data_IF_908731990290
#
_entry.id   IF_908731990290
#
_cell.length_a   1.000
_cell.length_b   1.000
_cell.length_c   1.000
_cell.angle_alpha   90.00
_cell.angle_beta   90.00
_cell.angle_gamma   90.00
#
_symmetry.space_group_name_H-M   'P 1'
#
loop_
_entity.id
_entity.type
_entity.pdbx_description
1 polymer ?
#
# COMPACT_ATOMS: atom_id res chain seq x y z
N UNK A 1 17.88 -10.38 6.78
CA UNK A 1 19.11 -10.15 7.07
C UNK A 1 18.69 -7.92 7.44
N UNK A 2 19.65 -7.89 8.51
CA UNK A 2 19.37 -6.13 9.20
C UNK A 2 19.74 -5.36 7.46
N UNK A 3 19.01 -5.06 6.99
CA UNK A 3 19.08 -3.42 6.64
C UNK A 3 20.45 -2.13 7.15
N UNK A 4 21.39 -2.10 6.11
CA UNK A 4 22.80 -1.36 6.60
C UNK A 4 23.95 -1.75 7.30
N UNK A 5 24.73 -2.53 6.07
CA UNK A 5 26.12 -3.05 6.19
C UNK A 5 27.02 -1.80 6.43
N UNK A 6 26.66 -0.57 6.11
CA UNK A 6 27.78 0.63 5.87
C UNK A 6 27.88 1.46 7.17
N UNK A 7 27.32 1.36 8.30
CA UNK A 7 27.63 1.88 9.46
C UNK A 7 27.26 3.43 9.66
N UNK A 8 27.28 4.04 8.40
CA UNK A 8 26.87 5.41 7.86
C UNK A 8 25.76 5.50 8.33
N UNK A 9 24.92 5.26 8.05
CA UNK A 9 23.31 5.91 7.42
C UNK A 9 23.08 6.66 8.82
N UNK A 10 23.33 6.43 10.30
CA UNK A 10 23.02 7.31 11.19
C UNK A 10 23.56 8.66 11.12
N UNK A 11 24.86 9.16 10.95
CA UNK A 11 25.44 10.34 10.98
C UNK A 11 24.55 11.46 9.70
N UNK A 12 23.72 10.94 8.80
CA UNK A 12 22.54 11.86 8.04
C UNK A 12 21.45 12.61 9.04
N UNK A 13 21.17 11.99 10.24
CA UNK A 13 20.64 12.62 11.17
C UNK A 13 20.99 14.41 11.51
N UNK A 14 22.56 14.72 11.14
CA UNK A 14 23.33 15.65 11.06
C UNK A 14 23.13 16.77 10.07
N UNK A 15 22.29 16.45 9.21
CA UNK A 15 21.65 16.97 8.03
C UNK A 15 20.76 17.66 8.52
N UNK A 16 19.98 17.44 9.24
CA UNK A 16 18.60 18.13 9.92
C UNK A 16 18.90 18.94 10.91
N UNK A 17 19.69 18.38 11.88
CA UNK A 17 19.62 19.07 13.43
C UNK A 17 21.33 18.97 13.76
N UNK A 18 21.39 20.11 14.75
CA UNK A 18 21.89 20.97 15.34
C UNK A 18 22.66 19.28 16.52
N UNK A 19 22.00 19.26 17.13
CA UNK A 19 22.20 17.87 18.11
C UNK A 19 21.60 16.85 17.91
N UNK A 20 22.04 15.71 18.39
CA UNK A 20 21.75 14.77 18.78
C UNK A 20 21.71 14.33 19.65
N UNK A 21 20.71 13.47 20.97
CA UNK A 21 20.71 12.28 22.02
C UNK A 21 20.45 10.72 21.66
N UNK A 22 21.22 10.49 22.03
CA UNK A 22 20.17 8.77 22.41
C UNK A 22 20.66 8.76 23.77
N UNK A 23 19.31 8.42 23.86
CA UNK A 23 18.91 7.58 25.34
C UNK A 23 18.94 5.93 25.06
N UNK A 24 19.82 4.93 25.48
CA UNK A 24 19.52 3.00 24.85
C UNK A 24 19.57 2.26 26.23
N UNK A 25 18.81 1.32 26.43
CA UNK A 25 19.14 0.19 26.68
C UNK A 25 18.91 -1.22 26.07
N UNK A 26 20.08 -1.94 25.97
CA UNK A 26 20.00 -3.02 25.46
C UNK A 26 19.23 -4.46 26.30
N UNK A 27 19.22 -5.31 25.40
CA UNK A 27 18.40 -6.37 25.70
C UNK A 27 19.30 -7.43 26.40
N UNK A 28 20.27 -7.58 26.16
CA UNK A 28 21.71 -8.10 27.19
C UNK A 28 21.15 -7.86 28.50
N UNK A 29 21.58 -8.91 29.04
CA UNK A 29 21.36 -9.41 30.33
C UNK A 29 22.76 -8.58 31.17
N UNK A 30 21.98 -7.86 32.34
CA UNK A 30 23.27 -6.51 32.86
C UNK A 30 23.55 -5.62 31.97
N UNK A 31 23.22 -5.57 31.23
CA UNK A 31 23.51 -4.28 30.55
C UNK A 31 23.37 -3.15 31.42
N UNK A 32 23.56 -1.77 31.44
CA UNK A 32 23.54 -0.77 32.14
C UNK A 32 23.28 0.10 30.82
N UNK A 33 22.22 0.96 31.04
CA UNK A 33 21.29 2.28 30.64
C UNK A 33 22.55 3.36 30.22
N UNK A 34 22.78 4.11 28.98
CA UNK A 34 24.01 4.73 28.17
C UNK A 34 23.20 6.10 27.89
N UNK A 35 23.42 7.01 28.19
CA UNK A 35 22.84 8.43 27.26
C UNK A 35 24.33 8.90 26.43
N UNK A 36 24.30 8.90 25.06
CA UNK A 36 25.04 9.43 24.57
C UNK A 36 24.56 10.87 23.54
N UNK A 37 25.34 11.99 23.43
CA UNK A 37 25.07 13.11 23.16
C UNK A 37 26.42 13.84 22.15
N UNK A 38 25.97 14.41 20.97
CA UNK A 38 26.72 14.47 20.04
C UNK A 38 26.07 16.11 19.13
N UNK A 39 27.00 17.19 19.34
CA UNK A 39 26.59 18.44 18.09
C UNK A 39 26.74 18.19 16.59
N UNK A 40 27.43 17.21 16.47
CA UNK A 40 27.99 17.06 14.90
C UNK A 40 29.12 17.06 14.76
N UNK A 41 30.24 17.26 15.61
CA UNK A 41 31.32 17.53 15.57
C UNK A 41 31.64 16.08 15.45
N UNK A 42 33.27 16.19 16.04
CA UNK A 42 34.37 14.83 16.12
C UNK A 42 33.88 14.39 17.65
N UNK A 43 33.58 14.78 18.41
CA UNK A 43 33.51 14.50 19.86
C UNK A 43 32.13 14.28 20.39
N UNK A 44 31.74 13.33 21.43
CA UNK A 44 30.64 12.92 21.55
C UNK A 44 31.14 13.16 23.44
N UNK A 45 30.12 12.96 23.99
CA UNK A 45 29.57 13.06 25.34
C UNK A 45 29.02 11.23 25.79
N UNK A 46 29.21 10.78 26.62
CA UNK A 46 28.33 9.49 27.04
C UNK A 46 28.40 9.34 28.40
N UNK A 47 27.11 9.25 29.07
CA UNK A 47 26.56 9.29 30.15
C UNK A 47 25.82 7.85 30.99
N UNK A 48 25.85 7.71 32.32
CA UNK A 48 24.68 7.18 32.46
C UNK A 48 23.28 7.07 32.23
N UNK A 49 21.94 6.64 32.05
CA UNK A 49 21.37 6.57 31.73
C UNK A 49 19.83 6.16 33.45
N UNK A 50 18.75 7.11 33.39
CA UNK A 50 18.19 6.23 34.21
C UNK A 50 16.77 5.39 33.56
N UNK A 51 16.90 5.21 32.17
CA UNK A 51 16.30 3.89 31.44
C UNK A 51 16.08 2.48 32.43
N UNK A 52 14.86 2.53 32.18
CA UNK A 52 14.96 1.05 32.60
C UNK A 52 14.19 0.13 31.68
N UNK A 53 13.69 0.57 30.67
CA UNK A 53 13.16 0.04 29.85
C UNK A 53 13.69 -0.33 28.42
N UNK A 54 13.84 -1.27 27.70
CA UNK A 54 14.36 -1.72 26.28
C UNK A 54 14.12 -1.10 25.50
N UNK A 55 15.73 -0.46 25.16
CA UNK A 55 14.84 -0.23 23.44
C UNK A 55 15.76 1.09 23.59
N UNK A 56 16.04 2.27 22.41
CA UNK A 56 16.65 3.22 21.70
C UNK A 56 15.42 4.56 22.07
N UNK A 57 16.11 5.66 22.01
CA UNK A 57 15.19 6.61 22.30
C UNK A 57 16.21 8.07 21.18
N UNK A 58 15.99 8.10 20.56
CA UNK A 58 16.48 8.91 19.56
C UNK A 58 16.04 10.55 19.51
N UNK A 59 16.71 11.47 20.06
CA UNK A 59 16.11 12.74 19.89
C UNK A 59 16.93 13.93 19.44
N UNK A 60 16.02 14.47 17.86
CA UNK A 60 17.03 15.68 17.32
C UNK A 60 16.75 16.61 17.66
N UNK A 61 17.47 17.41 17.80
CA UNK A 61 17.70 18.86 17.97
C UNK A 61 17.77 19.79 16.31
N UNK A 62 16.20 19.92 16.36
CA UNK A 62 15.84 20.11 14.75
C UNK A 62 16.59 21.26 14.41
N UNK A 63 17.46 21.46 13.36
CA UNK A 63 18.16 22.77 13.07
C UNK A 63 17.45 23.86 12.25
N UNK A 64 17.59 25.46 12.70
CA UNK A 64 17.04 26.12 12.40
C UNK A 64 16.49 26.49 11.06
N UNK A 65 17.13 26.06 9.73
CA UNK A 65 16.71 25.82 8.54
C UNK A 65 15.82 24.44 8.81
N UNK A 66 15.77 23.78 9.15
CA UNK A 66 15.25 22.51 9.14
C UNK A 66 13.65 22.27 9.65
N UNK A 67 12.97 23.28 9.99
CA UNK A 67 11.93 23.00 10.72
C UNK A 67 10.54 23.14 10.37
N UNK A 68 10.72 22.45 8.59
CA UNK A 68 9.66 21.76 8.23
C UNK A 68 9.66 20.51 8.64
N UNK A 69 10.69 19.69 9.57
CA UNK A 69 10.52 18.37 9.52
C UNK A 69 9.74 17.99 10.96
N UNK A 70 9.58 19.58 11.89
CA UNK A 70 8.09 19.55 12.75
C UNK A 70 6.81 19.62 12.55
N UNK A 71 6.72 19.72 11.34
CA UNK A 71 5.28 19.67 10.68
C UNK A 71 4.41 18.13 10.62
N UNK A 72 3.48 17.77 11.54
CA UNK A 72 2.61 16.60 11.41
C UNK A 72 2.32 16.16 9.53
N UNK A 73 2.13 16.88 8.64
CA UNK A 73 1.91 16.27 7.35
C UNK A 73 3.09 16.61 6.86
N UNK A 74 3.97 17.09 6.80
CA UNK A 74 4.97 16.74 6.20
C UNK A 74 6.00 15.54 6.79
N UNK A 75 6.13 15.43 8.31
CA UNK A 75 6.42 14.34 8.56
C UNK A 75 5.42 13.04 8.00
N UNK A 76 4.19 12.99 8.06
CA UNK A 76 3.60 12.07 7.45
C UNK A 76 3.53 11.21 6.05
N UNK A 77 3.57 12.21 5.26
CA UNK A 77 4.11 12.61 4.09
C UNK A 77 5.47 11.77 3.96
N UNK A 78 6.38 12.25 4.51
CA UNK A 78 7.67 11.21 4.34
C UNK A 78 7.31 9.63 4.51
N UNK A 79 7.00 9.59 5.84
CA UNK A 79 6.90 8.04 6.29
C UNK A 79 5.73 7.33 5.43
N UNK A 80 4.65 8.13 4.89
CA UNK A 80 3.57 7.09 4.17
C UNK A 80 4.39 7.06 2.81
N UNK A 81 5.61 7.81 2.22
CA UNK A 81 6.11 7.39 0.86
C UNK A 81 7.39 6.17 1.35
N UNK A 82 8.34 6.67 2.35
CA UNK A 82 9.62 5.84 3.04
C UNK A 82 9.06 4.69 3.40
N UNK A 83 8.51 4.38 4.12
CA UNK A 83 8.09 3.30 5.42
C UNK A 83 6.82 3.15 5.48
N UNK A 84 6.08 2.98 4.31
CA UNK A 84 4.57 3.06 4.39
C UNK A 84 4.46 0.88 3.79
N UNK A 85 5.50 0.38 4.15
CA UNK A 85 5.91 -0.87 4.08
C UNK A 85 6.85 -1.61 5.01
N UNK A 86 7.31 -0.67 5.72
CA UNK A 86 8.53 -1.22 7.07
C UNK A 86 7.65 -2.83 7.74
N UNK A 87 8.56 -3.79 7.75
CA UNK A 87 8.15 -4.74 8.40
C UNK A 87 8.42 -4.61 9.78
N UNK A 88 8.17 -3.61 10.25
CA UNK A 88 7.72 -2.78 11.98
C UNK A 88 6.63 -1.98 11.97
N UNK A 89 5.92 -1.72 12.70
CA UNK A 89 5.03 -0.98 13.05
C UNK A 89 5.34 0.31 13.11
N UNK A 90 4.75 1.58 12.49
CA UNK A 90 5.37 2.70 12.64
C UNK A 90 4.11 3.94 13.04
N UNK A 91 4.33 4.69 14.11
CA UNK A 91 3.56 5.50 14.54
C UNK A 91 3.74 7.07 14.81
N UNK A 92 2.82 7.64 14.31
CA UNK A 92 3.01 9.35 14.73
C UNK A 92 2.27 10.14 15.39
N UNK A 93 3.14 10.42 15.91
CA UNK A 93 2.32 11.52 17.42
C UNK A 93 2.58 12.86 17.64
N UNK A 94 2.06 13.45 17.40
CA UNK A 94 1.26 14.62 17.57
C UNK A 94 1.35 15.39 19.33
N UNK A 95 2.39 15.95 19.89
CA UNK A 95 2.32 16.33 21.19
C UNK A 95 1.53 17.17 21.66
N UNK A 96 1.70 18.26 20.36
CA UNK A 96 0.09 19.38 21.21
C UNK A 96 -1.17 18.61 21.12
N UNK A 97 -1.50 18.50 20.27
CA UNK A 97 -2.58 17.63 19.91
C UNK A 97 -3.13 16.72 21.26
N UNK A 98 -1.74 15.40 21.57
CA UNK A 98 -2.45 14.46 22.62
C UNK A 98 -2.58 15.68 24.14
N UNK A 99 -1.72 16.54 24.33
CA UNK A 99 -1.44 17.56 25.30
C UNK A 99 -3.29 18.36 25.23
N UNK A 100 -3.71 19.22 24.17
CA UNK A 100 -5.37 19.32 24.32
C UNK A 100 -6.01 18.35 24.30
N UNK A 101 -6.01 17.20 23.27
CA UNK A 101 -6.99 16.16 23.94
C UNK A 101 -6.83 15.89 25.60
N UNK A 102 -5.36 15.47 26.00
CA UNK A 102 -5.65 15.59 27.73
C UNK A 102 -6.45 16.27 28.74
N UNK A 103 -6.08 17.90 28.30
CA UNK A 103 -6.36 18.85 28.76
C UNK A 103 -7.82 19.05 28.86
N UNK A 104 -8.78 18.71 27.43
CA UNK A 104 -10.38 18.46 27.44
C UNK A 104 -11.03 17.37 27.94
N UNK A 105 -10.21 16.17 28.09
CA UNK A 105 -10.43 14.91 29.03
C UNK A 105 -10.60 15.30 30.52
N UNK A 106 -9.26 15.97 31.07
CA UNK A 106 -9.32 16.28 32.05
C UNK A 106 -10.65 17.51 32.51
N UNK A 107 -10.87 17.76 31.79
CA UNK A 107 -12.29 19.09 31.69
C UNK A 107 -13.39 18.42 31.92
N UNK A 108 -13.53 17.69 31.14
CA UNK A 108 -14.91 16.93 30.64
C UNK A 108 -15.11 15.56 31.99
N UNK A 109 -14.09 14.90 33.07
CA UNK A 109 -13.81 14.25 34.18
C UNK A 109 -14.38 15.47 34.89
N UNK A 110 -13.48 16.77 35.51
CA UNK A 110 -14.10 16.98 36.45
C UNK A 110 -15.58 17.61 36.33
N UNK A 111 -16.14 18.32 34.76
CA UNK A 111 -17.59 18.50 35.03
C UNK A 111 -18.12 17.19 35.19
N UNK A 112 -18.28 16.17 35.18
CA UNK A 112 -18.55 14.97 35.01
C UNK A 112 -18.78 14.63 36.56
N UNK A 113 -17.75 14.43 37.08
CA UNK A 113 -17.52 14.60 38.71
C UNK A 113 -18.47 15.96 39.68
N UNK A 114 -18.67 17.17 38.71
CA UNK A 114 -18.92 18.30 39.76
C UNK A 114 -20.81 17.72 39.76
N UNK A 115 -21.19 17.11 38.29
CA UNK A 115 -22.47 16.69 37.85
C UNK A 115 -23.24 15.49 38.84
N UNK A 116 -22.18 14.65 39.13
CA UNK A 116 -22.44 13.70 40.21
C UNK A 116 -22.10 14.31 41.06
N UNK A 117 -21.75 14.96 42.22
CA UNK A 117 -21.66 15.29 43.16
C UNK A 117 -23.19 16.68 43.14
N UNK A 118 -23.40 17.27 42.37
CA UNK A 118 -24.40 18.27 42.51
C UNK A 118 -26.08 17.27 42.54
N UNK A 119 -25.94 15.92 41.77
CA UNK A 119 -27.19 15.12 41.53
C UNK A 119 -27.46 14.00 43.01
N UNK A 120 -25.59 14.28 43.38
CA UNK A 120 -25.96 13.45 44.98
C UNK A 120 -26.63 14.64 45.77
N UNK A 121 -26.51 15.72 45.61
CA UNK A 121 -26.78 16.89 46.91
C UNK A 121 -28.26 17.16 46.35
N UNK A 122 -29.04 16.73 45.32
CA UNK A 122 -30.66 17.20 45.37
C UNK A 122 -30.90 15.49 45.73
N UNK A 123 -30.56 14.39 45.34
CA UNK A 123 -31.17 13.58 46.19
C UNK A 123 -31.12 13.15 47.84
N UNK A 124 -30.52 13.92 48.40
CA UNK A 124 -30.66 14.10 50.21
C UNK A 124 -31.10 14.76 50.45
N UNK A 125 -32.30 15.67 49.82
CA UNK A 125 -33.03 17.01 50.49
C UNK A 125 -34.39 16.41 50.16
N UNK A 126 -34.64 14.93 50.28
CA UNK A 126 -36.25 15.01 50.53
C UNK A 126 -36.80 14.42 51.96
N UNK A 127 -37.52 15.34 52.54
CA UNK A 127 -38.01 14.75 53.77
C UNK A 127 -38.94 13.73 53.94
N UNK A 128 -38.49 12.66 54.71
CA UNK A 128 -39.46 11.42 55.26
C UNK A 128 -40.33 12.07 55.89
N UNK A 129 -41.68 11.77 55.31
CA UNK A 129 -42.75 11.81 56.01
C UNK A 129 -43.18 10.34 56.17
N UNK A 130 -43.58 10.05 57.43
CA UNK A 130 -44.84 8.77 57.95
C UNK A 130 -45.93 9.15 57.48
N UNK A 131 -46.78 8.47 57.33
CA UNK A 131 -47.52 7.78 57.89
C UNK A 131 -48.43 6.07 57.44
N UNK A 132 -48.59 5.35 58.35
CA UNK A 132 -49.21 4.07 58.36
C UNK A 132 -50.49 3.58 57.92
N UNK A 133 -50.80 2.56 57.87
CA UNK A 133 -52.13 1.77 58.21
C UNK A 133 -52.53 1.20 56.79
N UNK A 134 -53.11 0.44 56.60
CA UNK A 134 -54.46 -0.24 56.19
C UNK A 134 -54.46 -1.34 54.93
N UNK A 135 -54.51 -2.81 55.55
CA UNK A 135 -55.34 -3.58 54.75
C UNK A 135 -55.58 -3.74 53.20
N UNK A 136 -55.66 -4.75 52.49
CA UNK A 136 -56.51 -5.62 51.65
C UNK A 136 -57.71 -5.13 51.46
N UNK A 137 -57.95 -5.84 50.23
CA UNK A 137 -58.54 -6.71 49.79
C UNK A 137 -59.10 -6.23 48.06
N UNK A 138 -59.17 -7.84 47.34
CA UNK A 138 -59.75 -8.22 46.38
C UNK A 138 -60.55 -7.32 45.48
N UNK A 139 -60.50 -7.31 44.26
CA UNK A 139 -60.90 -8.23 43.34
C UNK A 139 -60.91 -7.83 41.84
N UNK A 140 -61.16 -8.64 41.03
CA UNK A 140 -61.13 -9.35 39.61
C UNK A 140 -61.95 -8.35 38.65
N UNK A 141 -61.28 -8.16 37.00
CA UNK A 141 -62.24 -8.75 36.05
C UNK A 141 -63.39 -6.98 35.73
N UNK A 142 -62.79 -6.52 34.56
CA UNK A 142 -63.61 -6.94 32.97
C UNK A 142 -63.62 -6.03 32.33
N UNK A 143 -63.50 -6.37 30.79
CA UNK A 143 -64.14 -5.15 30.04
C UNK A 143 -63.44 -4.78 28.82
N UNK A 144 -62.87 -5.42 27.48
CA UNK A 144 -62.48 -4.39 26.57
C UNK A 144 -63.29 -3.28 26.18
N UNK A 145 -62.32 -2.48 25.54
CA UNK A 145 -62.80 -1.76 24.23
C UNK A 145 -62.08 -1.07 23.59
N UNK A 146 -61.16 -1.28 22.05
CA UNK A 146 -60.85 -0.51 20.96
C UNK A 146 -61.16 0.96 20.91
N UNK A 147 -60.07 1.45 20.82
CA UNK A 147 -59.67 2.61 19.65
C UNK A 147 -58.45 2.99 19.35
N UNK A 148 -57.98 2.55 18.41
CA UNK A 148 -56.82 3.26 17.29
C UNK A 148 -56.12 4.57 17.78
N UNK A 149 -55.12 5.41 17.45
CA UNK A 149 -54.86 6.07 16.58
C UNK A 149 -53.26 6.59 17.26
N UNK A 150 -52.22 6.53 16.89
CA UNK A 150 -50.83 7.05 15.82
C UNK A 150 -50.30 8.30 16.81
N UNK A 151 -48.58 8.30 16.15
CA UNK A 151 -47.83 9.21 16.46
C UNK A 151 -47.28 9.40 18.04
N UNK A 152 -46.08 9.45 17.90
CA UNK A 152 -44.66 9.20 17.36
C UNK A 152 -44.03 10.65 18.18
N UNK A 153 -43.25 9.82 18.96
CA UNK A 153 -42.01 10.79 19.50
C UNK A 153 -41.04 9.87 19.87
N UNK A 154 -40.35 10.88 19.08
CA UNK A 154 -38.50 9.78 19.70
C UNK A 154 -38.25 10.18 20.86
N UNK A 155 -37.39 9.42 21.48
CA UNK A 155 -36.79 9.15 22.49
C UNK A 155 -35.40 8.65 22.29
N UNK A 156 -34.24 9.13 21.84
CA UNK A 156 -33.13 8.62 21.82
C UNK A 156 -32.36 9.13 23.05
N UNK A 157 -32.36 7.59 23.21
CA UNK A 157 -31.63 7.85 24.85
C UNK A 157 -30.23 7.96 24.50
N UNK A 158 -29.59 9.31 24.44
CA UNK A 158 -28.07 9.38 23.98
C UNK A 158 -27.52 9.34 25.62
N UNK A 159 -27.16 7.56 25.28
CA UNK A 159 -26.41 6.91 26.35
C UNK A 159 -24.95 7.06 25.57
N UNK A 160 -24.46 8.64 26.19
CA UNK A 160 -22.96 8.48 25.83
C UNK A 160 -22.22 7.94 26.53
N UNK A 161 -21.78 6.46 26.64
CA UNK A 161 -20.72 6.21 27.69
C UNK A 161 -19.55 7.03 27.18
N UNK A 162 -18.68 7.42 27.91
CA UNK A 162 -17.36 7.88 27.38
C UNK A 162 -16.24 6.96 26.66
N UNK A 163 -16.26 7.35 25.17
CA UNK A 163 -15.30 6.63 24.25
C UNK A 163 -13.64 6.77 24.96
N UNK A 164 -13.28 5.47 25.31
CA UNK A 164 -11.89 5.21 25.63
C UNK A 164 -11.17 5.43 25.11
N UNK A 165 -9.75 6.66 25.35
CA UNK A 165 -9.31 6.74 24.36
C UNK A 165 -8.67 5.83 23.06
N UNK A 166 -8.91 5.73 21.78
CA UNK A 166 -8.70 4.80 21.14
C UNK A 166 -7.12 5.04 20.44
N UNK A 167 -6.42 3.06 21.04
CA UNK A 167 -5.12 2.68 20.97
C UNK A 167 -4.71 3.53 19.38
N UNK A 168 -3.10 4.08 19.58
CA UNK A 168 -2.75 4.43 18.57
C UNK A 168 -2.62 3.64 17.36
N UNK A 169 -2.67 3.80 16.30
CA UNK A 169 -2.92 2.83 15.08
C UNK A 169 -1.63 3.60 14.14
N UNK A 170 -1.16 1.99 13.83
CA UNK A 170 0.07 2.50 12.76
C UNK A 170 -0.02 2.98 11.65
N UNK A 171 0.58 4.09 10.93
CA UNK A 171 0.30 4.67 9.69
C UNK A 171 0.96 3.56 8.74
N UNK A 172 1.71 2.37 8.74
CA UNK A 172 2.00 1.66 7.56
C UNK A 172 1.46 0.30 7.66
N UNK A 173 2.33 -0.42 6.65
CA UNK A 173 1.19 -1.75 6.52
C UNK A 173 3.01 -2.46 6.27
N UNK A 174 2.99 -3.89 7.81
CA UNK A 174 4.05 -4.67 8.10
C UNK A 174 3.72 -5.78 7.37
N UNK A 175 2.23 -5.93 6.88
CA UNK A 175 2.06 -7.11 5.77
C UNK A 175 1.34 -7.17 4.48
N UNK A 176 2.94 -6.14 3.74
CA UNK A 176 1.95 -5.82 2.20
C UNK A 176 1.74 -6.98 1.37
N UNK A 177 0.71 -6.82 0.47
CA UNK A 177 -0.40 -7.71 -0.31
C UNK A 177 0.79 -8.55 -1.28
N UNK A 178 2.00 -8.00 -1.61
CA UNK A 178 2.98 -8.81 -2.44
C UNK A 178 3.75 -10.34 -1.82
N UNK A 179 3.80 -9.92 -0.38
CA UNK A 179 4.66 -10.98 0.59
C UNK A 179 3.77 -12.23 1.06
N UNK A 180 2.27 -11.94 0.52
CA UNK A 180 1.60 -13.14 0.78
C UNK A 180 1.56 -14.67 -0.56
N UNK A 181 1.21 -15.13 -0.87
CA UNK A 181 1.57 -16.68 -1.74
C UNK A 181 -0.05 -15.46 -2.60
N UNK A 182 -0.03 -15.81 -4.07
CA UNK A 182 -0.95 -15.42 -4.85
C UNK A 182 -2.65 -16.17 -4.64
N UNK A 183 -2.20 -17.49 -4.22
CA UNK A 183 -3.00 -18.47 -3.73
C UNK A 183 -3.89 -17.99 -2.59
N UNK A 184 -3.49 -17.15 -1.97
CA UNK A 184 -3.78 -16.50 -0.21
C UNK A 184 -4.59 -15.54 -0.78
N UNK A 185 -4.41 -14.70 -1.85
CA UNK A 185 -5.23 -13.75 -1.64
C UNK A 185 -6.37 -13.23 -3.10
N UNK A 186 -7.44 -12.12 -2.38
CA UNK A 186 -8.65 -12.08 -3.33
C UNK A 186 -8.38 -11.10 -4.45
N UNK A 187 -9.40 -11.18 -4.85
CA UNK A 187 -8.95 -10.02 -6.44
C UNK A 187 -9.44 -8.81 -5.83
N UNK A 188 -10.47 -8.55 -4.70
CA UNK A 188 -11.07 -7.34 -4.15
C UNK A 188 -9.47 -6.86 -3.29
N UNK A 189 -8.71 -7.83 -2.57
CA UNK A 189 -7.33 -7.12 -2.23
C UNK A 189 -6.31 -7.15 -2.51
N UNK A 190 -6.38 -7.25 -4.24
CA UNK A 190 -5.55 -6.61 -5.55
C UNK A 190 -5.96 -5.69 -5.73
N UNK A 191 -7.59 -5.40 -6.21
CA UNK A 191 -7.85 -4.00 -6.17
C UNK A 191 -7.55 -2.92 -5.04
N UNK A 192 -7.89 -3.36 -3.80
CA UNK A 192 -7.76 -2.04 -2.96
C UNK A 192 -6.21 -1.81 -2.82
N UNK A 193 -5.52 -2.57 -2.90
CA UNK A 193 -3.92 -2.71 -2.87
C UNK A 193 -3.70 -1.29 -4.03
N UNK A 194 -4.17 -1.70 -5.25
CA UNK A 194 -4.04 -0.67 -6.07
C UNK A 194 -4.30 0.88 -5.89
N UNK A 195 -5.57 0.64 -5.51
CA UNK A 195 -6.30 1.64 -4.97
C UNK A 195 -5.38 2.73 -3.89
N UNK A 196 -4.92 1.97 -3.12
CA UNK A 196 -3.80 2.61 -2.12
C UNK A 196 -2.80 2.96 -1.87
N UNK A 197 -2.23 2.51 -2.92
CA UNK A 197 -0.74 2.51 -2.94
C UNK A 197 -0.55 3.34 -4.41
N UNK A 198 -1.53 3.56 -5.30
CA UNK A 198 -1.50 4.15 -6.51
C UNK A 198 -2.45 5.30 -6.62
N UNK A 199 -3.20 5.63 -5.22
CA UNK A 199 -4.32 6.78 -5.55
C UNK A 199 -5.14 7.02 -6.91
N UNK A 200 -5.37 5.43 -7.34
CA UNK A 200 -6.21 5.24 -8.54
C UNK A 200 -7.71 4.43 -8.64
N UNK A 201 -8.97 5.04 -8.90
CA UNK A 201 -9.71 3.98 -8.83
C UNK A 201 -10.44 3.73 -10.25
N UNK A 202 -9.21 3.87 -10.64
CA UNK A 202 -9.71 2.79 -12.19
C UNK A 202 -9.01 1.90 -12.19
N UNK A 203 -9.82 0.55 -12.34
CA UNK A 203 -9.79 -0.60 -11.71
C UNK A 203 -8.38 -1.26 -13.12
N UNK A 204 -7.69 -1.89 -12.30
CA UNK A 204 -6.54 -2.31 -13.89
C UNK A 204 -7.40 -3.72 -14.18
N UNK A 205 -6.79 -3.27 -15.28
CA UNK A 205 -7.45 -4.68 -16.65
C UNK A 205 -7.58 -6.23 -15.71
N UNK A 206 -6.01 -6.59 -15.22
CA UNK A 206 -5.47 -7.66 -14.62
C UNK A 206 -4.20 -7.68 -14.01
N UNK A 207 -3.44 -8.41 -12.95
CA UNK A 207 -2.12 -8.05 -12.34
C UNK A 207 -1.33 -9.79 -12.30
N UNK A 208 -0.22 -9.30 -13.04
CA UNK A 208 0.23 -10.53 -12.62
C UNK A 208 1.75 -10.21 -10.88
N UNK A 209 1.18 -11.68 -9.75
CA UNK A 209 1.78 -11.44 -8.94
C UNK A 209 3.18 -12.66 -9.29
N UNK A 210 4.18 -11.33 -9.02
CA UNK A 210 5.73 -12.12 -8.88
C UNK A 210 5.97 -12.82 -7.82
N UNK A 211 6.05 -13.87 -7.61
CA UNK A 211 6.68 -14.75 -5.91
C UNK A 211 7.37 -15.54 -6.58
N UNK A 212 8.93 -15.62 -6.44
CA UNK A 212 9.96 -16.34 -7.09
C UNK A 212 11.15 -15.59 -5.89
N UNK A 213 11.59 -17.22 -5.88
CA UNK A 213 12.94 -16.85 -4.84
C UNK A 213 14.02 -17.57 -5.37
N UNK A 214 14.38 -17.98 -6.82
CA UNK A 214 15.01 -18.65 -7.39
C UNK A 214 15.48 -18.22 -9.14
N UNK A 215 16.19 -17.55 -9.95
CA UNK A 215 18.00 -17.19 -9.02
C UNK A 215 18.37 -16.37 -7.78
N UNK A 216 17.48 -15.32 -8.16
CA UNK A 216 16.64 -13.81 -7.33
C UNK A 216 15.53 -13.90 -6.62
N UNK A 217 15.16 -13.85 -5.48
CA UNK A 217 14.34 -13.65 -4.45
C UNK A 217 13.87 -12.16 -5.41
N UNK A 218 12.80 -11.97 -5.51
CA UNK A 218 11.79 -11.37 -6.30
C UNK A 218 10.14 -11.63 -6.31
N UNK A 219 9.48 -10.55 -5.22
CA UNK A 219 8.16 -10.20 -5.16
C UNK A 219 7.42 -9.39 -5.51
N UNK A 220 6.72 -8.99 -5.88
CA UNK A 220 5.94 -7.76 -6.19
C UNK A 220 4.32 -8.06 -7.04
N UNK A 221 4.31 -7.27 -7.47
CA UNK A 221 2.63 -6.97 -8.41
C UNK A 221 2.31 -6.40 -9.49
N UNK A 222 2.31 -6.39 -10.85
CA UNK A 222 2.50 -5.38 -11.90
C UNK A 222 0.97 -5.45 -12.04
N UNK A 223 0.34 -4.15 -12.49
CA UNK A 223 -0.75 -4.07 -12.80
C UNK A 223 -1.05 -3.13 -14.38
N UNK A 224 -1.72 -4.04 -15.18
CA UNK A 224 -1.82 -3.50 -16.79
C UNK A 224 -3.17 -2.83 -16.47
N UNK A 225 -2.63 -1.30 -16.25
CA UNK A 225 -4.21 -0.24 -16.46
C UNK A 225 -4.56 -0.44 -18.06
N UNK A 226 -6.07 0.04 -17.89
CA UNK A 226 -6.88 0.19 -18.73
C UNK A 226 -5.85 1.08 -19.89
N UNK A 227 -5.88 1.32 -21.37
CA UNK A 227 -5.50 2.40 -21.94
C UNK A 227 -6.60 3.67 -22.37
N UNK A 228 -5.96 4.66 -22.03
CA UNK A 228 -6.45 5.80 -22.24
C UNK A 228 -6.28 6.41 -23.77
N UNK A 229 -7.50 6.65 -24.68
CA UNK A 229 -6.98 7.06 -25.81
C UNK A 229 -6.65 8.50 -25.52
N UNK A 230 -6.43 8.90 -24.43
CA UNK A 230 -5.71 10.06 -24.23
C UNK A 230 -4.43 10.67 -24.80
N UNK A 231 -3.61 11.38 -25.37
CA UNK A 231 -2.56 11.76 -25.87
C UNK A 231 -2.02 12.95 -24.12
N UNK A 232 -2.26 12.11 -23.07
CA UNK A 232 -1.36 12.41 -21.59
C UNK A 232 -0.72 11.19 -21.49
N UNK A 233 0.61 12.39 -21.45
CA UNK A 233 1.99 10.92 -20.62
C UNK A 233 0.93 10.68 -19.61
N UNK A 234 1.06 9.25 -19.88
CA UNK A 234 1.01 8.32 -18.93
C UNK A 234 1.63 7.81 -18.69
N UNK A 235 2.75 8.25 -17.82
CA UNK A 235 3.70 7.85 -16.72
C UNK A 235 3.56 6.42 -16.32
N UNK A 236 3.74 5.03 -16.54
CA UNK A 236 3.57 4.04 -15.34
C UNK A 236 4.58 4.03 -13.88
N UNK A 237 4.08 3.88 -12.83
CA UNK A 237 4.82 4.03 -11.68
C UNK A 237 5.26 2.48 -11.16
N UNK A 238 6.31 2.20 -11.26
CA UNK A 238 7.00 1.00 -10.85
C UNK A 238 7.90 1.50 -8.81
N UNK A 239 7.22 1.26 -8.13
CA UNK A 239 7.83 0.93 -6.96
C UNK A 239 8.79 0.09 -6.41
N UNK A 240 10.32 0.25 -6.70
CA UNK A 240 11.33 -0.66 -6.54
C UNK A 240 11.53 -0.45 -4.73
N UNK A 241 11.22 -1.49 -4.02
CA UNK A 241 11.74 -1.51 -2.85
C UNK A 241 13.26 -2.77 -2.51
N UNK A 242 13.10 -2.71 -1.42
CA UNK A 242 14.59 -3.63 -1.00
C UNK A 242 13.94 -4.20 0.36
N UNK A 243 13.52 -5.42 0.57
CA UNK A 243 13.36 -5.58 2.13
C UNK A 243 12.00 -4.52 2.79
N UNK A 244 10.99 -4.49 1.58
CA UNK A 244 9.84 -3.50 2.24
C UNK A 244 10.62 -2.14 2.02
N UNK A 245 11.80 -2.22 1.71
CA UNK A 245 12.02 -0.70 1.68
C UNK A 245 11.91 0.17 0.34
N UNK A 246 11.58 1.01 0.79
CA UNK A 246 11.15 2.20 -0.81
C UNK A 246 12.54 2.77 -0.80
N UNK A 247 12.97 2.60 -2.43
CA UNK A 247 14.37 3.18 -2.70
C UNK A 247 14.01 3.76 -3.81
N UNK A 248 13.15 3.72 -5.05
CA UNK A 248 12.66 4.23 -6.02
C UNK A 248 11.56 4.24 -6.83
N UNK A 249 11.06 4.97 -7.40
CA UNK A 249 10.14 4.74 -8.94
C UNK A 249 11.03 4.53 -9.76
N UNK A 250 10.81 3.51 -10.61
CA UNK A 250 10.70 3.51 -12.40
C UNK A 250 12.53 3.42 -12.98
N UNK A 251 12.97 2.99 -11.81
CA UNK A 251 14.44 2.67 -11.95
C UNK A 251 14.67 1.88 -13.30
N UNK A 252 15.10 2.58 -14.49
CA UNK A 252 14.95 2.10 -16.21
C UNK A 252 15.89 0.80 -16.07
N UNK A 253 17.00 0.45 -15.03
CA UNK A 253 18.35 -0.19 -15.31
C UNK A 253 17.55 -1.50 -14.46
N UNK A 254 16.98 -1.78 -13.95
CA UNK A 254 15.92 -2.84 -13.65
C UNK A 254 15.08 -3.37 -14.12
N UNK A 255 14.09 -2.39 -13.98
CA UNK A 255 13.03 -2.45 -14.95
C UNK A 255 12.79 -2.48 -16.15
N UNK A 256 12.66 -3.48 -17.23
CA UNK A 256 12.29 -3.47 -18.80
C UNK A 256 11.78 -2.44 -19.07
N UNK A 257 11.75 -1.71 -19.96
CA UNK A 257 11.54 -0.70 -20.52
C UNK A 257 10.15 -0.84 -21.22
N UNK A 258 9.81 -1.85 -21.73
CA UNK A 258 8.13 -2.02 -21.97
C UNK A 258 7.13 -2.13 -20.54
N UNK A 259 7.96 -1.93 -19.47
CA UNK A 259 7.13 -2.09 -18.18
C UNK A 259 6.81 -0.91 -17.76
N UNK A 260 7.67 0.15 -17.60
CA UNK A 260 7.89 1.36 -17.51
C UNK A 260 6.01 2.21 -17.18
N UNK A 261 5.58 1.90 -18.31
CA UNK A 261 3.92 2.05 -18.72
C UNK A 261 3.00 1.37 -17.61
N UNK A 262 3.53 0.11 -17.20
CA UNK A 262 2.64 -0.48 -15.70
C UNK A 262 2.65 0.15 -14.61
N UNK A 263 1.95 0.36 -14.09
CA UNK A 263 2.02 0.40 -11.65
C UNK A 263 1.72 -0.87 -11.54
N UNK A 264 2.94 -0.41 -10.28
CA UNK A 264 2.98 -1.83 -10.04
C UNK A 264 4.52 -1.37 -8.26
N UNK A 265 4.63 -2.80 -8.03
CA UNK A 265 5.64 -2.87 -6.55
C UNK A 265 6.19 -3.99 -6.79
N UNK A 266 7.56 -3.76 -7.11
CA UNK A 266 8.99 -5.21 -7.00
C UNK A 266 9.89 -5.04 -5.58
N UNK A 267 9.40 -5.98 -5.09
CA UNK A 267 10.67 -5.90 -4.11
C UNK A 267 11.32 -7.34 -4.36
N UNK A 268 12.49 -6.44 -4.34
CA UNK A 268 13.89 -7.39 -4.93
C UNK A 268 14.79 -7.55 -3.57
N UNK A 269 15.15 -8.10 -2.75
CA UNK A 269 16.32 -8.28 -1.28
C UNK A 269 17.50 -8.11 -2.84
N UNK A 270 17.88 -8.74 -3.22
CA UNK A 270 18.99 -9.37 -4.37
C UNK A 270 19.93 -7.91 -4.87
N UNK A 271 19.05 -6.86 -4.44
CA UNK A 271 19.40 -6.16 -5.38
C UNK A 271 20.53 -5.12 -4.85
N UNK A 272 21.43 -4.86 -5.93
CA UNK A 272 22.71 -4.72 -5.52
C UNK A 272 23.05 -2.73 -5.46
N UNK A 273 22.06 -2.50 -4.57
CA UNK A 273 22.63 -1.16 -3.66
C UNK A 273 23.94 -0.71 -3.51
N UNK A 274 24.53 0.58 -3.75
CA UNK A 274 25.24 1.48 -3.24
C UNK A 274 25.24 1.84 -1.61
N UNK A 275 26.47 2.30 -1.30
CA UNK A 275 26.17 2.76 0.29
C UNK A 275 25.18 3.56 0.78
N UNK A 276 24.94 5.04 -0.19
CA UNK A 276 23.32 5.73 0.06
C UNK A 276 22.53 5.09 -0.39
N UNK A 277 22.38 4.20 -1.14
CA UNK A 277 20.88 3.38 -1.48
C UNK A 277 20.42 4.16 -2.42
N UNK A 278 21.21 5.12 -3.29
CA UNK A 278 21.16 6.63 -4.16
C UNK A 278 20.83 5.92 -5.72
N UNK A 279 21.90 4.63 -5.36
CA UNK A 279 22.53 4.49 -6.93
C UNK A 279 22.78 2.99 -7.29
N UNK A 280 22.47 2.07 -8.14
CA UNK A 280 22.83 0.45 -8.54
C UNK A 280 24.35 0.53 -8.41
N UNK A 281 24.40 -0.61 -8.38
CA UNK A 281 25.82 -1.27 -8.38
C UNK A 281 25.56 -2.57 -9.68
N UNK A 282 27.33 -2.83 -9.93
CA UNK A 282 27.20 -4.38 -10.85
C UNK A 282 25.79 -4.44 -11.71
N UNK A 283 26.20 -3.67 -13.03
CA UNK A 283 25.27 -3.61 -14.03
C UNK A 283 25.12 -4.98 -14.51
N UNK A 284 26.09 -5.90 -14.52
CA UNK A 284 25.85 -7.31 -15.40
C UNK A 284 24.69 -7.81 -14.09
N UNK A 285 24.38 -7.97 -12.74
CA UNK A 285 23.53 -8.20 -12.26
C UNK A 285 22.34 -7.77 -12.18
N UNK A 286 22.21 -6.20 -12.27
CA UNK A 286 21.02 -5.84 -12.52
C UNK A 286 20.47 -5.96 -13.93
N UNK A 287 21.11 -6.27 -15.26
CA UNK A 287 20.51 -7.21 -16.06
C UNK A 287 20.00 -7.97 -16.11
N UNK A 288 20.16 -9.17 -15.03
CA UNK A 288 19.95 -10.40 -14.94
C UNK A 288 18.99 -10.70 -14.13
N UNK A 289 18.49 -9.77 -13.48
CA UNK A 289 17.35 -8.99 -12.30
C UNK A 289 16.04 -9.02 -13.83
N UNK A 290 16.64 -7.31 -14.40
CA UNK A 290 15.65 -6.93 -15.39
C UNK A 290 15.37 -7.93 -16.41
N UNK A 291 16.15 -9.30 -17.36
CA UNK A 291 15.95 -10.47 -18.14
C UNK A 291 14.76 -11.48 -17.20
N UNK A 292 15.24 -11.20 -16.16
CA UNK A 292 14.31 -12.17 -14.90
C UNK A 292 12.75 -11.97 -14.96
N UNK A 293 12.83 -10.71 -14.65
CA UNK A 293 11.59 -9.79 -14.92
C UNK A 293 11.30 -10.11 -15.75
N UNK A 294 11.44 -9.51 -16.93
CA UNK A 294 10.66 -9.95 -18.36
C UNK A 294 10.35 -11.49 -18.94
N UNK A 295 11.50 -12.31 -18.33
CA UNK A 295 10.88 -13.78 -18.39
C UNK A 295 9.89 -14.19 -17.51
N UNK A 296 9.75 -13.43 -16.51
CA UNK A 296 8.46 -13.89 -15.67
C UNK A 296 7.06 -13.64 -15.69
N UNK A 297 6.89 -12.16 -17.03
CA UNK A 297 5.95 -11.13 -17.47
C UNK A 297 5.71 -12.44 -18.65
N UNK A 298 6.46 -12.97 -19.37
CA UNK A 298 6.05 -13.28 -20.18
C UNK A 298 5.56 -14.95 -20.42
N UNK A 299 6.21 -15.62 -18.92
CA UNK A 299 5.67 -16.89 -18.40
C UNK A 299 3.97 -16.43 -17.70
N UNK A 300 4.35 -15.49 -17.77
CA UNK A 300 2.63 -14.98 -17.08
C UNK A 300 1.46 -15.09 -17.82
N UNK A 301 1.55 -13.90 -18.67
CA UNK A 301 1.21 -13.87 -20.02
C UNK A 301 1.05 -15.23 -20.87
N UNK A 302 1.29 -16.02 -21.14
CA UNK A 302 1.59 -17.16 -21.39
C UNK A 302 0.58 -18.34 -20.94
N UNK A 303 0.48 -18.06 -19.73
CA UNK A 303 -0.22 -18.79 -18.66
C UNK A 303 -1.77 -18.35 -19.00
N UNK A 304 -2.17 -17.01 -19.07
CA UNK A 304 -2.96 -16.48 -19.05
C UNK A 304 -3.80 -16.69 -20.31
N UNK A 305 -3.08 -16.23 -21.11
CA UNK A 305 -3.34 -17.28 -22.66
C UNK A 305 -3.89 -18.45 -22.65
N UNK A 306 -3.29 -19.27 -21.91
CA UNK A 306 -3.90 -20.68 -21.92
C UNK A 306 -5.44 -21.10 -20.90
N UNK A 307 -4.95 -20.57 -20.08
CA UNK A 307 -6.61 -21.04 -18.86
C UNK A 307 -7.52 -19.81 -18.63
N UNK A 308 -7.41 -18.65 -19.43
CA UNK A 308 -8.51 -17.65 -19.17
C UNK A 308 -8.69 -16.57 -20.76
N UNK A 309 -8.65 -17.84 -21.88
CA UNK A 309 -8.52 -17.56 -23.23
C UNK A 309 -9.50 -15.99 -23.30
N UNK A 310 -10.41 -15.88 -23.36
CA UNK A 310 -11.79 -15.18 -23.33
C UNK A 310 -11.37 -14.01 -22.70
N UNK A 311 -10.98 -13.64 -21.44
CA UNK A 311 -10.87 -12.45 -20.61
C UNK A 311 -9.35 -11.94 -21.84
N UNK A 312 -8.13 -12.64 -22.28
CA UNK A 312 -7.13 -12.26 -22.50
C UNK A 312 -7.62 -11.77 -24.07
N UNK A 313 -8.62 -12.19 -24.81
CA UNK A 313 -9.06 -11.78 -26.01
C UNK A 313 -9.63 -10.06 -25.82
N UNK A 314 -10.36 -10.46 -25.04
CA UNK A 314 -11.31 -9.14 -24.22
C UNK A 314 -10.07 -7.73 -23.92
N UNK A 315 -8.89 -8.50 -23.25
CA UNK A 315 -8.00 -7.02 -23.11
C UNK A 315 -7.17 -7.15 -23.93
N UNK A 316 -6.86 -7.49 -24.69
CA UNK A 316 -5.91 -7.71 -26.11
C UNK A 316 -5.80 -6.25 -26.65
N UNK A 317 -7.06 -5.32 -26.72
CA UNK A 317 -6.53 -4.08 -27.70
C UNK A 317 -5.97 -2.92 -26.15
N UNK A 318 -6.14 -3.33 -25.62
CA UNK A 318 -5.60 -2.23 -24.59
C UNK A 318 -4.58 -2.57 -23.99
N UNK A 319 -3.98 -4.31 -24.45
CA UNK A 319 -2.18 -4.54 -23.67
C UNK A 319 -1.47 -4.82 -24.90
N UNK A 320 -1.92 -5.17 -26.04
CA UNK A 320 -1.03 -5.23 -26.77
C UNK A 320 -0.05 -4.34 -27.55
N UNK A 321 -0.42 -3.12 -27.12
CA UNK A 321 1.11 -1.65 -27.36
C UNK A 321 1.91 -2.60 -26.80
N UNK A 322 2.06 -2.54 -25.29
CA UNK A 322 3.11 -2.79 -24.11
C UNK A 322 3.82 -4.11 -24.74
N UNK A 323 2.88 -5.48 -24.88
CA UNK A 323 3.37 -6.68 -25.78
C UNK A 323 4.00 -6.64 -26.81
N UNK A 324 3.34 -5.91 -28.15
CA UNK A 324 4.35 -5.67 -28.93
C UNK A 324 5.73 -4.38 -28.88
N UNK A 325 5.79 -3.54 -28.00
CA UNK A 325 7.04 -2.76 -27.51
C UNK A 325 7.85 -3.83 -27.29
N UNK A 326 7.22 -4.55 -25.93
CA UNK A 326 8.37 -5.44 -25.42
C UNK A 326 9.12 -6.62 -26.34
N UNK A 327 8.28 -7.00 -27.60
CA UNK A 327 8.77 -7.80 -28.75
C UNK A 327 9.51 -7.18 -29.50
N UNK A 328 9.52 -5.55 -29.68
CA UNK A 328 10.26 -4.77 -30.22
C UNK A 328 11.76 -4.51 -29.64
N UNK A 329 11.20 -4.60 -28.31
CA UNK A 329 12.84 -4.09 -27.58
C UNK A 329 13.51 -5.21 -26.98
N UNK A 330 13.00 -6.24 -27.00
CA UNK A 330 13.51 -7.67 -26.09
C UNK A 330 13.36 -9.10 -27.02
N UNK A 331 14.17 -9.32 -27.87
CA UNK A 331 14.37 -10.21 -28.59
C UNK A 331 13.87 -12.02 -27.36
N UNK A 332 14.35 -12.27 -26.27
CA UNK A 332 14.35 -13.15 -25.52
C UNK A 332 12.74 -12.70 -25.22
N UNK A 333 12.23 -11.87 -25.01
CA UNK A 333 10.55 -11.78 -24.72
C UNK A 333 9.84 -11.74 -25.62
N UNK A 334 10.14 -11.44 -27.08
CA UNK A 334 9.37 -11.87 -28.31
C UNK A 334 9.51 -13.56 -28.73
N UNK A 335 10.23 -14.20 -28.43
CA UNK A 335 10.73 -15.52 -28.78
C UNK A 335 9.55 -15.97 -27.63
N UNK A 336 9.21 -15.95 -26.38
CA UNK A 336 8.48 -16.38 -25.62
C UNK A 336 6.88 -16.26 -26.05
N UNK A 337 6.98 -14.72 -26.08
CA UNK A 337 5.54 -14.40 -26.40
C UNK A 337 4.85 -14.55 -28.23
N UNK A 338 5.55 -14.43 -28.93
CA UNK A 338 5.70 -14.42 -30.17
C UNK A 338 4.33 -15.38 -30.96
N UNK A 339 4.10 -16.22 -29.90
CA UNK A 339 2.92 -18.04 -30.31
C UNK A 339 1.57 -17.45 -29.45
N UNK A 340 1.31 -16.37 -28.42
CA UNK A 340 0.27 -16.21 -28.00
C UNK A 340 0.14 -14.41 -28.69
N UNK A 341 0.52 -14.21 -29.37
CA UNK A 341 0.15 -12.96 -30.30
C UNK A 341 -1.20 -13.09 -31.10
N UNK A 342 -1.99 -12.12 -30.75
CA UNK A 342 -3.34 -12.30 -31.63
C UNK A 342 -3.67 -11.61 -32.44
N UNK A 343 -4.26 -11.55 -33.88
CA UNK A 343 -4.41 -10.74 -34.63
C UNK A 343 -6.07 -10.70 -34.61
N UNK A 344 -6.73 -9.79 -34.83
CA UNK A 344 -7.78 -9.43 -35.56
C UNK A 344 -7.81 -9.73 -36.96
N UNK A 345 -8.92 -10.69 -37.17
CA UNK A 345 -9.35 -10.91 -38.80
C UNK A 345 -9.97 -10.02 -39.47
N UNK A 346 -10.04 -10.06 -40.81
CA UNK A 346 -10.83 -9.40 -41.17
C UNK A 346 -12.97 -9.49 -41.24
N UNK A 347 -13.14 -10.54 -40.77
CA UNK A 347 -13.92 -11.22 -40.13
C UNK A 347 -14.11 -10.64 -38.69
N UNK A 348 -13.47 -9.91 -37.83
CA UNK A 348 -13.48 -9.33 -36.77
C UNK A 348 -12.76 -9.91 -35.23
N UNK A 349 -13.14 -11.67 -35.72
CA UNK A 349 -12.45 -12.66 -34.95
C UNK A 349 -10.95 -12.66 -34.06
N UNK A 350 -10.77 -13.24 -33.30
CA UNK A 350 -9.28 -13.20 -33.26
C UNK A 350 -8.16 -14.61 -33.46
N UNK A 351 -7.15 -14.07 -34.18
CA UNK A 351 -6.40 -15.84 -34.45
C UNK A 351 -5.20 -15.51 -34.44
N UNK A 352 -4.30 -16.28 -34.37
CA UNK A 352 -3.20 -17.01 -33.85
C UNK A 352 -2.37 -17.00 -35.55
N UNK A 353 -0.92 -16.33 -35.37
CA UNK A 353 -0.23 -16.50 -36.79
C UNK A 353 0.36 -17.45 -37.15
N UNK A 354 -0.14 -18.70 -36.28
CA UNK A 354 0.20 -20.02 -36.90
C UNK A 354 -1.37 -20.38 -37.42
N UNK A 355 -2.04 -19.98 -36.93
CA UNK A 355 -3.65 -20.83 -37.15
C UNK A 355 -4.12 -20.09 -38.49
N UNK A 356 -3.69 -18.78 -38.74
CA UNK A 356 -3.76 -18.21 -40.11
C UNK A 356 -2.92 -19.22 -41.10
N UNK A 357 -1.71 -19.34 -40.80
CA UNK A 357 -1.01 -19.79 -41.63
C UNK A 357 -1.42 -21.18 -42.22
N UNK A 358 -1.86 -21.95 -41.16
CA UNK A 358 -2.55 -23.21 -41.51
C UNK A 358 -3.89 -23.18 -42.78
N UNK A 359 -4.48 -22.27 -41.87
CA UNK A 359 -5.59 -22.29 -42.85
C UNK A 359 -5.73 -21.55 -44.18
N UNK A 360 -4.27 -20.85 -44.66
CA UNK A 360 -4.39 -20.38 -46.15
C UNK A 360 -3.53 -21.28 -46.81
N UNK A 361 -2.22 -22.21 -46.09
CA UNK A 361 -1.23 -22.55 -46.70
C UNK A 361 -1.89 -23.01 -48.43
N UNK A 362 -3.05 -23.87 -48.59
CA UNK A 362 -3.16 -24.43 -49.82
C UNK A 362 -3.71 -22.97 -50.74
N UNK A 363 -4.31 -22.09 -50.12
CA UNK A 363 -4.18 -21.26 -51.37
C UNK A 363 -2.90 -20.44 -51.56
N UNK A 364 -2.05 -19.57 -50.12
CA UNK A 364 -1.15 -18.66 -50.07
C UNK A 364 0.09 -19.36 -49.20
N UNK A 365 0.47 -20.08 -49.65
CA UNK A 365 1.89 -20.79 -49.17
C UNK A 365 3.06 -20.17 -48.46
N UNK A 366 3.28 -19.86 -47.83
CA UNK A 366 4.45 -19.53 -47.22
C UNK A 366 4.29 -17.74 -47.13
N UNK A 367 3.49 -16.95 -47.35
CA UNK A 367 2.63 -15.02 -47.40
C UNK A 367 1.71 -15.54 -46.03
N UNK A 368 1.45 -13.82 -45.69
CA UNK A 368 0.78 -13.42 -44.70
C UNK A 368 0.56 -12.11 -45.01
N UNK A 369 -0.92 -12.02 -45.18
CA UNK A 369 -1.48 -11.10 -45.79
C UNK A 369 -1.85 -10.50 -44.47
N UNK A 370 -1.71 -8.78 -44.18
CA UNK A 370 -1.82 -8.52 -43.29
C UNK A 370 -2.76 -6.73 -43.94
N UNK A 371 -3.55 -5.78 -42.97
CA UNK A 371 -3.89 -4.49 -43.19
C UNK A 371 -3.63 -3.79 -42.05
N UNK A 372 -3.12 -2.55 -41.94
CA UNK A 372 -2.93 -1.17 -41.04
C UNK A 372 -4.18 -0.65 -40.62
N UNK A 373 -5.29 -0.82 -41.73
CA UNK A 373 -6.46 0.63 -41.78
C UNK A 373 -7.21 -0.49 -42.63
N UNK A 374 -8.37 -1.14 -42.20
CA UNK A 374 -9.02 -1.64 -42.79
C UNK A 374 -10.16 -0.82 -43.38
N UNK A 375 -10.55 0.63 -43.00
CA UNK A 375 -11.12 1.30 -44.12
C UNK A 375 -10.13 1.96 -45.41
N UNK A 376 -8.90 2.44 -45.03
CA UNK A 376 -7.85 2.59 -46.44
C UNK A 376 -7.57 1.62 -47.00
N UNK A 377 -7.86 0.76 -46.44
CA UNK A 377 -7.33 -0.47 -47.24
C UNK A 377 -8.59 -1.76 -47.88
N UNK A 378 -9.88 -1.01 -47.89
CA UNK A 378 -11.08 -1.75 -47.82
C UNK A 378 -11.09 -2.25 -49.90
N UNK A 379 -10.59 -1.37 -50.52
CA UNK A 379 -10.92 -1.99 -52.38
C UNK A 379 -9.86 -3.07 -51.71
N UNK A 380 -8.39 -3.17 -51.48
CA UNK A 380 -7.65 -5.02 -51.50
C UNK A 380 -8.18 -6.05 -50.47
N UNK A 381 -8.94 -5.51 -49.27
CA UNK A 381 -9.50 -6.56 -48.38
C UNK A 381 -10.87 -7.06 -49.32
N UNK A 382 -11.26 -6.48 -50.04
CA UNK A 382 -11.91 -6.87 -51.30
C UNK A 382 -12.00 -7.91 -52.15
N UNK A 383 -10.42 -8.09 -52.43
CA UNK A 383 -9.61 -8.43 -53.20
C UNK A 383 -9.27 -10.16 -52.93
N UNK A 384 -9.19 -10.41 -51.63
CA UNK A 384 -9.30 -11.54 -51.11
C UNK A 384 -10.52 -12.33 -50.55
#
# INVERSE_FOLDING_TARGET
QIIGHFGLGFYSVFMVSDKVEIDTLSYQSGAEAVKWICDGGTDFEMTSSERDERGTVVTLHVSGDSKEFLDKYELRRILEKYCAFLPVEVYLEDVEEEEKKAEEAAKKAKEAAEKKVAKAKEAAEEPKKETGAGETSDQKASGEKEETEKAGEESVEESGEPEQPSKPEPINDTHPLWLKRPSECTEEEYKEFYRKVFMDYQEPLFWIHLNVDYPFNLKGILYFPKLRNEFENMEGQIKLYNNQVFIADNIKEVIPEFLLLLRGVIDCPDLPLNVSRSFLQNDGQVKKISDHISKKVADKLNSLFKTEREKYNKYWEDIHPFIKYGCMKDDKFYDRVKDILIYKSTNGDYTLLKDYRSRNNHKHKDKVFYVSDAKQQAQYIRMF
#
